data_IF_894891963313
#
_entry.id   IF_894891963313
#
_cell.length_a   1.000
_cell.length_b   1.000
_cell.length_c   1.000
_cell.angle_alpha   90.00
_cell.angle_beta   90.00
_cell.angle_gamma   90.00
#
_symmetry.space_group_name_H-M   'P 1'
#
loop_
_entity.id
_entity.type
_entity.pdbx_description
1 polymer ?
#
# COMPACT_ATOMS: atom_id res chain seq x y z
N UNK A 1 -15.57 8.19 -5.56
CA UNK A 1 -15.80 9.55 -4.55
C UNK A 1 -15.67 8.91 -2.94
N UNK A 2 -15.91 7.67 -2.53
CA UNK A 2 -16.10 7.38 -1.07
C UNK A 2 -15.28 7.87 -0.19
N UNK A 3 -13.67 7.65 -1.07
CA UNK A 3 -12.47 7.45 0.19
C UNK A 3 -12.11 9.20 -0.03
N UNK A 4 -12.77 10.39 -0.65
CA UNK A 4 -12.68 11.52 -0.31
C UNK A 4 -13.82 11.81 0.99
N UNK A 5 -15.03 11.30 0.64
CA UNK A 5 -15.90 11.83 2.06
C UNK A 5 -15.19 11.00 2.97
N UNK A 6 -15.11 9.99 3.51
CA UNK A 6 -14.34 9.39 4.58
C UNK A 6 -12.94 10.70 4.88
N UNK A 7 -11.96 10.94 4.14
CA UNK A 7 -11.46 11.82 4.40
C UNK A 7 -11.73 13.06 4.47
N UNK A 8 -12.83 13.65 4.12
CA UNK A 8 -13.32 14.90 4.75
C UNK A 8 -14.06 14.43 5.78
N UNK A 9 -15.02 13.57 5.93
CA UNK A 9 -15.36 13.43 7.44
C UNK A 9 -14.25 12.86 8.84
N UNK A 10 -13.47 12.58 8.19
CA UNK A 10 -12.47 12.49 9.65
C UNK A 10 -11.79 14.29 9.58
N UNK A 11 -11.34 14.77 8.69
CA UNK A 11 -10.99 16.27 8.99
C UNK A 11 -12.20 17.35 9.71
N UNK A 12 -13.81 17.16 9.28
CA UNK A 12 -14.82 17.70 9.85
C UNK A 12 -14.59 16.92 11.62
N UNK A 13 -14.81 15.74 12.18
CA UNK A 13 -14.88 15.30 13.09
C UNK A 13 -13.76 16.29 13.82
N UNK A 14 -12.95 16.18 13.86
CA UNK A 14 -11.35 16.82 14.21
C UNK A 14 -11.58 18.19 14.69
N UNK A 15 -12.38 19.02 13.28
CA UNK A 15 -12.30 20.27 13.18
C UNK A 15 -12.84 21.10 13.94
N UNK A 16 -13.89 20.01 14.54
CA UNK A 16 -15.03 20.16 15.28
C UNK A 16 -15.36 19.71 16.49
N UNK A 17 -14.11 19.01 16.89
CA UNK A 17 -13.46 18.79 18.35
C UNK A 17 -14.34 17.40 18.90
N UNK A 18 -15.04 16.48 17.74
CA UNK A 18 -15.60 15.42 18.16
C UNK A 18 -14.56 14.20 18.30
N UNK A 19 -13.28 14.17 18.10
CA UNK A 19 -12.52 13.74 18.43
C UNK A 19 -11.01 14.30 18.79
N UNK A 20 -10.35 13.68 19.68
CA UNK A 20 -8.76 14.49 20.34
C UNK A 20 -7.94 13.66 19.44
N UNK A 21 -6.37 14.54 19.17
CA UNK A 21 -5.58 13.63 18.70
C UNK A 21 -4.78 12.99 19.35
N UNK A 22 -5.18 12.29 19.93
CA UNK A 22 -5.00 11.25 21.12
C UNK A 22 -5.73 10.04 20.97
N UNK A 23 -6.70 10.03 20.43
CA UNK A 23 -7.81 9.14 20.40
C UNK A 23 -7.44 8.79 18.74
N UNK A 24 -7.55 9.33 17.42
CA UNK A 24 -7.14 9.06 16.24
C UNK A 24 -5.31 8.69 16.31
N UNK A 25 -4.48 9.09 16.97
CA UNK A 25 -3.06 8.73 17.05
C UNK A 25 -3.20 6.96 17.87
N UNK A 26 -4.34 6.88 18.69
CA UNK A 26 -4.66 4.99 19.41
C UNK A 26 -5.21 4.34 18.14
N UNK A 27 -6.26 4.93 17.41
CA UNK A 27 -7.27 4.48 16.04
C UNK A 27 -6.06 4.35 14.90
N UNK A 28 -5.11 4.65 14.82
CA UNK A 28 -3.81 4.74 13.88
C UNK A 28 -3.27 3.63 14.58
N UNK A 29 -2.96 3.36 15.51
CA UNK A 29 -2.12 2.45 16.22
C UNK A 29 -2.85 1.06 15.88
N UNK A 30 -3.88 1.02 16.09
CA UNK A 30 -5.03 -0.18 16.33
C UNK A 30 -5.27 -0.21 14.38
N UNK A 31 -5.52 0.29 13.82
CA UNK A 31 -5.90 0.01 12.24
C UNK A 31 -4.55 -0.09 11.75
N UNK A 32 -3.39 -0.22 11.99
CA UNK A 32 -2.20 -0.36 11.27
C UNK A 32 -1.69 -1.93 12.30
N UNK A 33 -1.60 -2.34 13.31
CA UNK A 33 -1.30 -3.20 14.07
C UNK A 33 -2.40 -4.49 13.82
N UNK A 34 -3.67 -4.16 13.90
CA UNK A 34 -5.12 -5.10 14.01
C UNK A 34 -5.76 -5.10 12.55
N UNK A 35 -6.38 -3.97 12.57
CA UNK A 35 -7.51 -4.21 11.42
C UNK A 35 -6.51 -4.70 9.73
N UNK A 36 -5.32 -3.76 9.35
CA UNK A 36 -4.45 -3.85 8.23
C UNK A 36 -3.93 -5.32 8.05
N UNK A 37 -3.38 -5.60 9.08
CA UNK A 37 -3.13 -7.21 8.98
C UNK A 37 -4.20 -8.16 8.80
N UNK A 38 -4.99 -7.97 9.66
CA UNK A 38 -6.51 -8.80 9.32
C UNK A 38 -6.90 -8.70 7.68
N UNK A 39 -6.99 -7.45 7.43
CA UNK A 39 -6.99 -7.03 5.64
C UNK A 39 -6.10 -7.95 4.80
N UNK A 40 -5.38 -7.65 4.80
CA UNK A 40 -4.15 -8.39 3.96
C UNK A 40 -4.12 -9.66 4.03
N UNK A 41 -4.25 -10.32 5.61
CA UNK A 41 -4.66 -11.86 5.80
C UNK A 41 -6.27 -12.19 4.83
N UNK A 42 -7.00 -11.58 4.81
CA UNK A 42 -8.55 -11.96 4.17
C UNK A 42 -8.56 -11.38 2.84
N UNK A 43 -7.57 -10.73 2.05
CA UNK A 43 -8.08 -10.37 0.71
C UNK A 43 -6.93 -11.41 0.09
N UNK A 44 -5.61 -11.76 0.65
CA UNK A 44 -4.50 -13.20 0.35
C UNK A 44 -5.10 -14.55 0.45
N UNK A 45 -5.41 -14.60 1.33
CA UNK A 45 -5.94 -16.51 1.53
C UNK A 45 -6.79 -16.93 0.87
N UNK A 46 -8.18 -16.00 0.23
CA UNK A 46 -9.15 -16.65 -0.36
C UNK A 46 -8.21 -16.45 -2.00
N UNK A 47 -7.07 -16.15 -2.31
CA UNK A 47 -7.06 -15.97 -3.99
C UNK A 47 -6.18 -17.01 -4.27
N UNK A 48 -6.79 -18.14 -5.15
CA UNK A 48 -5.69 -19.04 -5.84
C UNK A 48 -4.74 -18.35 -6.99
N UNK A 49 -3.85 -18.31 -6.18
CA UNK A 49 -2.47 -17.80 -6.81
C UNK A 49 -1.76 -18.79 -8.19
N UNK A 50 -2.13 -19.73 -8.30
CA UNK A 50 -1.75 -20.68 -8.91
C UNK A 50 -2.18 -21.02 -10.57
N UNK A 51 -3.34 -20.53 -10.55
CA UNK A 51 -4.29 -20.90 -11.63
C UNK A 51 -4.69 -19.65 -12.51
N UNK A 52 -4.16 -18.69 -12.58
CA UNK A 52 -4.70 -17.20 -13.07
C UNK A 52 -4.24 -16.34 -13.68
N UNK A 53 -2.92 -16.23 -13.94
CA UNK A 53 -1.88 -15.67 -14.15
C UNK A 53 -1.16 -16.36 -14.84
N UNK A 54 -1.15 -15.97 -16.28
CA UNK A 54 0.07 -15.98 -17.44
C UNK A 54 1.24 -15.81 -16.92
N UNK A 55 2.90 -16.58 -16.89
CA UNK A 55 3.95 -16.43 -16.17
C UNK A 55 4.44 -14.95 -16.55
N UNK A 56 4.26 -14.90 -18.44
CA UNK A 56 5.20 -13.54 -18.63
C UNK A 56 3.88 -12.29 -18.08
N UNK A 57 2.50 -12.21 -17.93
CA UNK A 57 2.46 -11.10 -17.20
C UNK A 57 2.63 -10.99 -15.67
N UNK A 58 2.95 -12.04 -15.25
CA UNK A 58 3.50 -12.56 -13.46
C UNK A 58 4.76 -11.34 -13.68
N UNK A 59 5.72 -12.13 -14.52
CA UNK A 59 7.09 -11.63 -14.68
C UNK A 59 7.28 -10.35 -15.00
N UNK A 60 6.64 -9.25 -16.27
CA UNK A 60 6.62 -8.29 -16.47
C UNK A 60 5.91 -7.67 -15.03
N UNK A 61 4.85 -7.68 -14.34
CA UNK A 61 4.03 -6.64 -13.01
C UNK A 61 5.25 -6.43 -11.89
N UNK A 62 6.19 -7.94 -11.70
CA UNK A 62 6.73 -8.08 -10.65
C UNK A 62 7.95 -7.56 -11.46
N UNK A 63 8.66 -7.70 -12.38
CA UNK A 63 9.92 -7.37 -12.85
C UNK A 63 9.80 -5.37 -12.74
N UNK A 64 9.33 -5.08 -13.80
CA UNK A 64 8.71 -3.96 -13.42
C UNK A 64 8.61 -2.79 -12.35
N UNK A 65 8.09 -3.53 -10.87
CA UNK A 65 7.96 -3.16 -10.06
C UNK A 65 9.23 -3.36 -9.14
N UNK A 66 10.16 -4.13 -9.12
CA UNK A 66 11.54 -4.35 -8.61
C UNK A 66 11.89 -3.28 -9.45
N UNK A 67 12.10 -3.34 -10.92
CA UNK A 67 13.00 -2.58 -11.43
C UNK A 67 13.06 -1.18 -10.72
N UNK A 68 11.70 -0.55 -11.09
CA UNK A 68 11.11 1.05 -10.13
C UNK A 68 11.67 1.15 -9.06
N UNK A 69 11.38 0.22 -7.99
CA UNK A 69 11.94 0.01 -6.80
C UNK A 69 13.36 0.44 -6.81
N UNK A 70 14.08 -0.08 -7.38
CA UNK A 70 15.40 -0.15 -7.69
C UNK A 70 16.06 1.37 -8.12
N UNK A 71 15.46 1.98 -9.71
CA UNK A 71 15.59 2.93 -9.85
C UNK A 71 15.40 3.89 -8.78
N UNK A 72 14.34 3.97 -8.13
CA UNK A 72 13.80 5.14 -7.10
C UNK A 72 15.19 4.73 -5.93
N UNK A 73 15.31 3.96 -5.53
CA UNK A 73 16.50 3.59 -4.49
C UNK A 73 17.98 4.21 -4.98
N UNK A 74 18.20 4.19 -6.02
CA UNK A 74 19.55 4.81 -6.61
C UNK A 74 18.99 6.60 -7.02
N UNK A 75 17.97 7.31 -7.42
CA UNK A 75 17.87 8.36 -8.05
C UNK A 75 17.19 9.11 -6.95
N UNK A 76 16.50 8.75 -6.24
CA UNK A 76 16.00 9.69 -4.96
C UNK A 76 16.94 10.53 -3.54
N UNK A 77 18.21 9.41 -3.28
CA UNK A 77 18.62 9.81 -2.24
C UNK A 77 19.72 11.07 -3.12
N UNK A 78 20.15 10.72 -4.58
CA UNK A 78 20.79 12.01 -5.23
C UNK A 78 20.51 13.14 -5.60
N UNK A 79 18.89 12.99 -5.27
CA UNK A 79 17.84 14.21 -6.03
C UNK A 79 17.18 14.82 -4.50
N UNK A 80 17.19 14.28 -3.70
CA UNK A 80 16.54 14.62 -2.05
C UNK A 80 17.70 14.79 -1.19
N UNK A 81 17.81 15.94 -0.92
CA UNK A 81 18.69 16.52 -0.05
C UNK A 81 18.65 15.97 1.47
N UNK A 82 17.11 15.72 1.94
CA UNK A 82 16.40 16.16 3.19
C UNK A 82 16.50 14.24 3.35
N UNK A 83 17.06 13.79 4.12
CA UNK A 83 16.88 12.16 4.61
C UNK A 83 15.70 11.50 4.71
N UNK A 84 14.86 12.51 5.71
CA UNK A 84 13.07 12.08 6.45
C UNK A 84 12.33 11.83 5.23
N UNK A 85 12.81 12.41 4.03
CA UNK A 85 11.82 12.50 3.20
C UNK A 85 11.76 11.20 2.18
N UNK A 86 13.36 10.68 1.84
CA UNK A 86 13.51 10.23 0.46
C UNK A 86 13.00 8.96 0.69
N UNK A 87 12.76 8.15 1.74
CA UNK A 87 11.92 6.87 1.91
C UNK A 87 10.43 7.29 1.87
N UNK A 88 9.88 8.07 2.02
CA UNK A 88 8.47 8.40 2.10
C UNK A 88 8.32 9.02 0.22
N UNK A 89 9.20 9.59 0.11
CA UNK A 89 9.12 10.08 -1.89
C UNK A 89 9.41 8.18 -2.31
N UNK A 90 10.16 7.61 -2.07
CA UNK A 90 10.33 6.47 -2.46
C UNK A 90 9.33 5.83 -2.76
N UNK A 91 8.76 5.66 -1.33
CA UNK A 91 7.09 4.78 -1.58
C UNK A 91 6.07 5.50 -2.03
N UNK A 92 6.12 6.76 -1.63
CA UNK A 92 4.90 7.86 -3.02
C UNK A 92 4.93 7.08 -4.56
N UNK A 93 6.17 6.99 -4.63
CA UNK A 93 6.41 6.94 -6.40
C UNK A 93 5.96 5.57 -6.56
N UNK A 94 6.38 4.21 -5.87
CA UNK A 94 6.08 3.11 -6.66
C UNK A 94 4.87 2.67 -5.84
N UNK A 95 4.50 3.28 -4.64
CA UNK A 95 3.12 2.70 -4.22
C UNK A 95 1.74 3.41 -4.94
N UNK A 96 1.16 1.76 -5.40
CA UNK A 96 -0.03 2.29 -6.03
C UNK A 96 -1.05 1.72 -4.96
N UNK A 97 -2.92 2.13 -4.90
CA UNK A 97 -3.85 2.19 -4.18
C UNK A 97 -4.39 0.91 -5.40
N UNK A 98 -3.72 -0.18 -6.23
CA UNK A 98 -4.20 -0.96 -7.08
C UNK A 98 -5.44 -1.53 -6.89
N UNK A 99 -5.69 -1.98 -5.84
CA UNK A 99 -6.93 -2.85 -5.04
C UNK A 99 -8.43 -1.87 -5.28
N UNK A 100 -8.05 -0.73 -5.33
CA UNK A 100 -9.36 0.05 -5.04
C UNK A 100 -9.64 1.02 -6.22
N UNK A 101 -8.27 1.32 -7.15
CA UNK A 101 -8.48 1.96 -8.58
C UNK A 101 -8.32 1.30 -9.35
N UNK A 102 -7.16 0.06 -9.45
CA UNK A 102 -6.69 -0.22 -10.52
C UNK A 102 -8.09 -2.05 -10.83
N UNK A 103 -8.34 -2.85 -9.62
CA UNK A 103 -9.37 -3.46 -10.12
C UNK A 103 -10.59 -3.07 -10.47
N UNK A 104 -11.01 -1.82 -10.01
CA UNK A 104 -12.05 -1.08 -9.72
C UNK A 104 -12.16 -0.57 -11.21
N UNK A 105 -10.85 0.19 -11.81
CA UNK A 105 -11.15 1.07 -13.81
C UNK A 105 -11.19 -0.54 -14.31
N UNK A 106 -10.33 -1.58 -14.04
CA UNK A 106 -10.29 -2.89 -15.22
C UNK A 106 -11.50 -3.34 -15.29
N UNK A 107 -12.44 -3.49 -14.01
CA UNK A 107 -13.47 -3.79 -14.21
C UNK A 107 -14.48 -2.95 -15.10
N UNK A 108 -14.55 -1.33 -14.77
CA UNK A 108 -15.65 -0.86 -15.51
C UNK A 108 -15.20 -0.43 -17.11
N UNK A 109 -14.15 -0.52 -17.22
CA UNK A 109 -13.03 -0.44 -18.78
C UNK A 109 -13.48 -1.79 -19.50
N UNK A 110 -12.99 -2.99 -19.27
CA UNK A 110 -12.85 -4.45 -19.79
C UNK A 110 -13.79 -5.68 -19.47
N UNK A 111 -14.41 -5.35 -18.50
CA UNK A 111 -15.38 -6.32 -17.60
C UNK A 111 -14.98 -7.05 -16.45
N UNK A 112 -15.78 -8.24 -16.22
CA UNK A 112 -15.21 -9.03 -14.90
C UNK A 112 -14.54 -9.87 -14.99
N UNK A 113 -14.57 -10.24 -16.60
CA UNK A 113 -13.49 -11.20 -16.84
C UNK A 113 -11.57 -10.73 -16.63
N UNK A 114 -11.95 -9.57 -16.93
CA UNK A 114 -10.24 -8.84 -17.26
C UNK A 114 -9.74 -8.52 -15.80
N UNK A 115 -10.96 -8.41 -15.24
CA UNK A 115 -10.82 -7.74 -13.90
C UNK A 115 -10.16 -8.86 -12.83
N UNK A 116 -10.72 -10.31 -13.05
CA UNK A 116 -10.35 -11.66 -12.56
C UNK A 116 -8.81 -11.58 -12.58
N UNK A 117 -8.07 -11.51 -13.56
CA UNK A 117 -6.50 -10.97 -13.25
C UNK A 117 -6.14 -9.95 -13.03
N UNK A 118 -6.83 -8.88 -13.32
CA UNK A 118 -6.42 -7.94 -12.32
C UNK A 118 -6.45 -8.22 -11.05
N UNK A 119 -7.25 -8.91 -9.85
CA UNK A 119 -7.50 -8.78 -8.80
C UNK A 119 -6.69 -10.21 -8.34
N UNK A 120 -5.88 -10.70 -9.12
CA UNK A 120 -5.10 -12.30 -8.77
C UNK A 120 -3.90 -11.71 -8.65
N UNK A 121 -2.96 -10.85 -9.37
CA UNK A 121 -1.59 -9.61 -9.77
C UNK A 121 -2.07 -9.01 -8.55
N UNK A 122 -3.31 -8.59 -7.70
CA UNK A 122 -3.23 -7.86 -6.43
C UNK A 122 -3.09 -8.33 -5.02
N UNK A 123 -2.73 -9.41 -5.44
CA UNK A 123 -2.73 -10.60 -4.38
C UNK A 123 -0.82 -10.55 -3.97
N UNK A 124 -0.15 -10.75 -5.25
CA UNK A 124 1.34 -10.50 -5.52
C UNK A 124 1.55 -9.06 -4.77
N UNK A 125 1.04 -8.19 -5.75
CA UNK A 125 2.03 -6.77 -5.66
C UNK A 125 1.49 -6.11 -4.32
N UNK A 126 0.21 -6.56 -4.08
CA UNK A 126 -0.04 -5.73 -2.64
C UNK A 126 0.84 -5.95 -1.63
N UNK A 127 0.85 -7.42 -0.91
CA UNK A 127 2.24 -7.45 -0.45
C UNK A 127 3.55 -7.37 -0.69
N UNK A 128 3.76 -7.38 -1.85
CA UNK A 128 5.45 -6.67 -2.73
C UNK A 128 5.56 -4.99 -1.90
N UNK A 129 4.33 -4.17 -2.25
CA UNK A 129 3.89 -3.10 -1.87
C UNK A 129 4.53 -2.74 -0.74
N UNK A 130 3.85 -3.63 0.20
CA UNK A 130 4.10 -3.56 1.91
C UNK A 130 5.69 -3.89 2.26
N UNK A 131 6.15 -5.18 1.87
CA UNK A 131 7.54 -5.38 2.07
C UNK A 131 8.22 -4.15 1.28
N UNK A 132 8.43 -3.94 -0.05
CA UNK A 132 9.55 -2.37 -0.35
C UNK A 132 9.33 -1.44 0.39
N UNK A 133 7.68 -1.10 0.77
CA UNK A 133 7.11 0.42 1.71
C UNK A 133 8.13 0.75 3.13
N UNK A 134 7.98 -1.22 3.94
CA UNK A 134 9.10 -1.30 5.25
C UNK A 134 10.44 -0.96 4.94
N UNK A 135 10.82 -1.36 3.68
CA UNK A 135 12.28 -1.11 3.38
C UNK A 135 12.79 0.39 2.94
N UNK A 136 11.70 0.71 2.02
CA UNK A 136 12.45 2.26 1.84
C UNK A 136 11.81 3.04 3.21
N UNK A 137 11.06 2.83 4.36
CA UNK A 137 11.47 3.72 5.00
C UNK A 137 12.12 3.11 6.48
N UNK A 138 12.20 1.90 6.37
CA UNK A 138 13.69 1.47 7.51
C UNK A 138 14.66 2.09 6.52
N UNK A 139 15.31 2.28 5.63
CA UNK A 139 16.67 2.22 4.77
C UNK A 139 16.66 3.61 4.70
N UNK A 140 15.91 4.43 4.29
CA UNK A 140 15.90 5.81 3.71
C UNK A 140 15.89 6.76 4.59
N UNK A 141 14.69 6.88 5.45
CA UNK A 141 14.12 7.52 6.03
C UNK A 141 15.10 7.89 7.45
N UNK A 142 15.85 7.14 7.80
CA UNK A 142 17.35 7.21 8.97
C UNK A 142 18.24 7.88 8.47
N UNK A 143 18.63 9.23 8.95
CA UNK A 143 20.33 9.88 8.50
C UNK A 143 20.98 9.28 9.07
N UNK A 144 21.18 8.02 9.78
CA UNK A 144 22.62 7.23 10.18
C UNK A 144 22.77 5.70 9.16
N UNK A 145 23.83 4.90 10.07
CA UNK A 145 24.45 4.31 9.24
C UNK A 145 22.96 2.87 8.94
N UNK A 146 22.66 2.85 7.95
CA UNK A 146 21.88 1.65 8.04
C UNK A 146 22.28 0.32 8.41
N UNK A 147 22.23 -0.10 9.20
CA UNK A 147 22.64 -1.24 10.03
C UNK A 147 21.19 -2.85 9.24
N UNK A 148 22.12 -3.20 8.42
CA UNK A 148 21.33 -4.53 7.72
C UNK A 148 20.64 -5.42 8.89
N UNK A 149 21.03 -5.57 10.11
CA UNK A 149 20.60 -6.15 11.34
C UNK A 149 19.80 -5.66 11.39
N UNK A 150 19.81 -4.37 11.97
CA UNK A 150 18.03 -3.65 12.59
C UNK A 150 17.48 -3.94 11.14
N UNK A 151 17.90 -3.57 9.83
CA UNK A 151 16.43 -3.53 9.03
C UNK A 151 16.00 -4.30 8.64
N UNK A 152 16.79 -6.08 9.07
CA UNK A 152 15.70 -7.15 8.66
C UNK A 152 15.07 -7.60 10.03
N UNK A 153 15.41 -7.30 11.06
CA UNK A 153 14.64 -7.29 12.26
C UNK A 153 13.71 -6.87 12.28
N UNK A 154 13.25 -5.63 11.72
CA UNK A 154 12.48 -4.54 11.76
C UNK A 154 11.40 -5.22 10.01
N UNK A 155 12.18 -6.31 9.58
CA UNK A 155 11.20 -6.62 8.33
C UNK A 155 10.48 -7.44 8.25
N UNK A 156 11.30 -8.48 9.57
CA UNK A 156 10.86 -9.79 10.33
C UNK A 156 9.91 -9.78 11.29
N UNK A 157 9.60 -8.56 12.08
CA UNK A 157 8.63 -8.20 12.87
C UNK A 157 7.71 -7.62 12.84
N UNK A 158 7.67 -7.24 10.92
CA UNK A 158 6.50 -5.90 10.87
C UNK A 158 5.34 -7.15 10.38
N UNK A 159 4.10 -6.50 11.44
CA UNK A 159 3.00 -7.24 11.21
C UNK A 159 2.23 -7.13 10.06
N UNK A 160 1.99 -6.38 9.13
CA UNK A 160 1.80 -6.45 7.46
C UNK A 160 2.17 -7.41 6.97
N UNK A 161 3.56 -7.40 6.77
CA UNK A 161 4.41 -8.54 6.44
C UNK A 161 4.28 -9.78 7.12
N UNK A 162 4.57 -9.69 8.21
CA UNK A 162 3.96 -11.58 9.34
C UNK A 162 2.39 -11.58 8.53
N UNK A 163 1.50 -10.80 8.36
CA UNK A 163 -0.01 -11.02 7.87
C UNK A 163 -0.21 -11.31 6.29
N UNK A 164 0.98 -10.77 5.59
CA UNK A 164 0.89 -10.70 4.19
C UNK A 164 1.25 -12.10 3.63
N UNK A 165 2.47 -12.78 4.39
CA UNK A 165 2.86 -14.27 4.46
C UNK A 165 1.90 -14.69 4.90
N UNK A 166 1.97 -14.79 5.95
CA UNK A 166 0.53 -15.87 6.55
C UNK A 166 -0.92 -16.00 5.29
N UNK A 167 -1.37 -15.04 5.19
CA UNK A 167 -2.14 -15.06 3.74
C UNK A 167 -2.01 -15.73 2.90
N UNK A 168 -0.56 -15.67 2.04
CA UNK A 168 0.36 -16.42 1.24
C UNK A 168 0.00 -17.62 1.39
N UNK A 169 0.25 -18.31 2.71
CA UNK A 169 0.83 -19.60 3.00
C UNK A 169 -0.63 -20.32 3.21
N UNK A 170 -1.77 -19.52 3.99
CA UNK A 170 -3.00 -20.22 3.87
C UNK A 170 -3.40 -20.28 2.32
N UNK A 171 -3.19 -19.36 1.50
CA UNK A 171 -3.39 -19.50 0.10
C UNK A 171 -2.95 -20.75 -0.73
N UNK A 172 -1.65 -20.99 -0.29
CA UNK A 172 -1.16 -21.97 -0.70
C UNK A 172 -1.54 -23.03 -0.12
N UNK A 173 -1.50 -23.55 0.69
CA UNK A 173 -2.11 -24.75 1.28
C UNK A 173 -3.90 -24.98 1.26
N UNK A 174 -4.22 -24.02 0.50
CA UNK A 174 -5.70 -23.64 0.21
C UNK A 174 -6.47 -24.12 1.21
N UNK A 175 -6.00 -23.50 2.95
CA UNK A 175 -6.55 -23.37 3.94
C UNK A 175 -8.07 -22.77 3.86
N UNK A 176 -9.20 -23.82 4.28
CA UNK A 176 -10.58 -22.81 4.43
C UNK A 176 -11.43 -22.93 5.94
N UNK A 177 -11.46 -21.43 6.04
CA UNK A 177 -11.67 -21.35 7.32
C UNK A 177 -13.02 -21.82 7.88
N UNK A 178 -13.87 -21.90 8.76
CA UNK A 178 -15.42 -22.28 9.21
C UNK A 178 -15.52 -21.02 9.28
N UNK A 179 -17.23 -20.98 8.68
CA UNK A 179 -18.03 -20.04 7.79
C UNK A 179 -18.01 -19.01 9.47
N UNK A 180 -17.92 -18.71 10.44
CA UNK A 180 -17.69 -18.13 11.59
C UNK A 180 -17.03 -17.37 11.65
N UNK A 181 -15.72 -17.90 11.92
CA UNK A 181 -14.40 -17.47 11.53
C UNK A 181 -13.99 -16.84 10.58
N UNK A 182 -14.30 -17.13 8.91
CA UNK A 182 -14.26 -16.44 7.91
C UNK A 182 -15.01 -15.00 8.24
N UNK A 183 -16.84 -15.00 8.41
CA UNK A 183 -17.34 -14.05 8.43
C UNK A 183 -16.69 -13.03 9.19
N UNK A 184 -16.24 -13.29 10.74
CA UNK A 184 -15.16 -12.42 11.55
C UNK A 184 -14.17 -11.85 11.31
N UNK A 185 -13.48 -12.83 10.22
CA UNK A 185 -12.43 -12.32 9.69
C UNK A 185 -12.74 -11.24 8.47
N UNK A 186 -13.87 -11.63 8.14
CA UNK A 186 -14.10 -10.62 6.68
C UNK A 186 -14.65 -9.38 7.61
N UNK A 187 -15.13 -9.35 8.48
CA UNK A 187 -15.92 -7.74 9.31
C UNK A 187 -15.01 -7.14 10.17
N UNK A 188 -13.98 -7.57 10.61
CA UNK A 188 -12.85 -6.78 11.14
C UNK A 188 -12.01 -6.23 10.25
N UNK A 189 -11.68 -7.09 9.35
CA UNK A 189 -11.00 -6.55 8.00
C UNK A 189 -11.60 -5.38 7.06
N UNK A 190 -12.78 -5.22 7.18
CA UNK A 190 -13.68 -4.11 6.46
C UNK A 190 -13.53 -2.79 6.87
N UNK A 191 -13.24 -3.13 8.50
CA UNK A 191 -12.94 -1.69 9.35
C UNK A 191 -11.64 -0.97 9.02
N UNK A 192 -10.57 -2.05 8.25
CA UNK A 192 -8.98 -1.10 8.14
C UNK A 192 -8.95 0.20 7.16
N UNK A 193 -10.10 -0.27 5.96
CA UNK A 193 -10.15 1.07 5.26
C UNK A 193 -10.40 2.05 5.52
N UNK A 194 -12.02 2.24 6.46
CA UNK A 194 -12.11 3.20 6.45
C UNK A 194 -11.91 4.68 7.74
N UNK A 195 -11.48 3.50 8.79
CA UNK A 195 -10.75 3.87 9.51
C UNK A 195 -9.54 4.44 9.38
N UNK A 196 -8.66 3.95 8.51
CA UNK A 196 -7.29 4.58 7.94
C UNK A 196 -7.61 5.71 7.29
N UNK A 197 -8.63 6.06 6.58
CA UNK A 197 -8.95 6.98 5.62
C UNK A 197 -9.22 8.07 6.88
N UNK A 198 -10.53 7.82 7.92
CA UNK A 198 -10.83 9.18 8.89
C UNK A 198 -9.94 9.60 9.59
N UNK A 199 -8.80 8.30 9.99
CA UNK A 199 -7.76 9.16 10.71
C UNK A 199 -6.24 9.97 10.01
N UNK A 200 -6.53 9.54 8.33
CA UNK A 200 -5.73 10.30 7.99
C UNK A 200 -6.46 11.69 7.75
N UNK A 201 -7.31 11.65 7.72
CA UNK A 201 -8.10 13.01 7.61
C UNK A 201 -8.14 13.67 8.90
N UNK A 202 -8.18 13.17 9.77
CA UNK A 202 -8.03 14.12 11.08
C UNK A 202 -6.87 14.27 11.32
N UNK A 203 -5.77 13.59 10.79
CA UNK A 203 -4.32 14.50 10.82
C UNK A 203 -4.32 15.41 10.16
N UNK A 204 -5.14 15.48 8.67
CA UNK A 204 -4.68 16.47 7.79
C UNK A 204 -4.35 17.77 7.94
N UNK A 205 -3.64 18.84 7.86
CA UNK A 205 -3.02 20.30 7.82
C UNK A 205 -2.90 20.40 7.01
N UNK A 206 -3.62 21.31 6.59
CA UNK A 206 -3.23 22.81 5.10
C UNK A 206 -2.20 22.89 5.36
N UNK A 207 -1.94 23.54 6.28
CA UNK A 207 -0.43 24.26 7.26
C UNK A 207 0.84 23.36 6.41
N UNK A 208 0.62 21.87 7.10
CA UNK A 208 2.23 21.12 6.27
C UNK A 208 1.89 21.18 4.84
N UNK A 209 1.12 20.87 4.58
CA UNK A 209 0.90 20.61 3.01
C UNK A 209 1.58 22.04 2.11
N UNK A 210 1.44 23.33 2.68
CA UNK A 210 1.59 24.52 1.93
C UNK A 210 3.07 24.45 2.43
N UNK A 211 3.87 24.08 3.31
CA UNK A 211 5.19 23.87 3.38
C UNK A 211 6.14 22.91 2.06
N UNK A 212 5.05 21.90 1.91
CA UNK A 212 5.93 20.57 0.82
C UNK A 212 4.94 20.46 -0.34
N UNK A 213 4.33 21.58 -0.86
CA UNK A 213 3.35 21.58 -2.28
C UNK A 213 4.67 21.42 -3.24
N UNK A 214 5.97 21.53 -3.77
CA UNK A 214 6.79 21.79 -4.51
C UNK A 214 7.15 20.20 -4.68
N UNK A 215 7.43 19.72 -3.38
CA UNK A 215 7.79 18.03 -3.24
C UNK A 215 6.86 17.08 -3.33
N UNK A 216 5.45 17.46 -3.46
CA UNK A 216 4.42 16.94 -3.34
C UNK A 216 3.99 17.04 -4.96
N UNK A 217 4.04 17.98 -5.47
CA UNK A 217 3.65 18.03 -6.77
C UNK A 217 4.60 17.58 -7.92
N UNK A 218 5.80 17.21 -7.44
CA UNK A 218 6.52 17.03 -8.57
C UNK A 218 6.42 15.43 -8.32
N UNK A 219 6.24 14.78 -7.37
CA UNK A 219 6.08 13.69 -6.69
C UNK A 219 4.91 12.72 -7.63
N UNK A 220 4.34 13.93 -7.51
CA UNK A 220 2.56 13.82 -7.85
C UNK A 220 2.82 13.42 -9.18
N UNK A 221 3.50 14.72 -10.26
CA UNK A 221 4.25 14.74 -11.56
C UNK A 221 4.77 13.49 -12.34
N UNK A 222 5.70 13.08 -11.58
CA UNK A 222 6.83 11.87 -11.88
C UNK A 222 5.38 10.48 -11.71
N UNK A 223 5.05 10.68 -10.83
CA UNK A 223 3.82 9.05 -10.47
C UNK A 223 2.75 9.02 -11.40
N UNK A 224 2.19 10.40 -12.45
CA UNK A 224 0.37 9.84 -13.07
C UNK A 224 1.29 10.62 -14.33
N UNK A 225 2.67 11.06 -14.88
CA UNK A 225 3.05 11.30 -16.26
C UNK A 225 4.67 10.34 -16.29
N UNK A 226 5.60 10.50 -15.52
CA UNK A 226 6.53 10.33 -15.87
C UNK A 226 6.53 8.48 -16.09
N UNK A 227 6.50 7.90 -15.21
CA UNK A 227 6.46 6.42 -14.84
C UNK A 227 5.64 5.51 -16.01
N UNK A 228 4.28 6.23 -16.09
CA UNK A 228 3.05 5.68 -16.79
C UNK A 228 3.80 5.71 -18.47
N UNK A 229 4.39 7.05 -18.70
CA UNK A 229 5.03 7.48 -20.13
C UNK A 229 6.15 6.46 -20.20
N UNK A 230 6.90 5.92 -19.41
CA UNK A 230 7.98 5.09 -19.57
C UNK A 230 7.54 3.12 -19.75
N UNK A 231 6.62 3.27 -18.84
CA UNK A 231 6.11 1.61 -18.23
C UNK A 231 5.01 0.87 -19.42
N UNK A 232 4.03 2.08 -19.80
CA UNK A 232 3.22 1.88 -20.98
C UNK A 232 3.74 1.07 -22.44
N UNK A 233 4.86 1.97 -22.87
CA UNK A 233 5.08 0.85 -24.10
C UNK A 233 5.97 -0.29 -24.02
N UNK A 234 6.56 -0.06 -22.58
CA UNK A 234 6.79 -2.13 -22.02
C UNK A 234 5.74 -2.90 -21.86
N UNK A 235 4.40 -2.50 -21.62
CA UNK A 235 3.43 -3.42 -21.43
C UNK A 235 3.13 -3.60 -22.40
N UNK A 236 2.52 -2.86 -23.50
CA UNK A 236 2.26 -3.25 -25.22
C UNK A 236 2.88 -4.21 -25.90
N UNK A 237 4.49 -4.49 -25.96
CA UNK A 237 5.35 -4.91 -26.47
C UNK A 237 5.45 -6.45 -25.99
#
# INVERSE_FOLDING_TARGET
>A
MPTFLLLAFGYFLKHKNFVSSEFLKQTNTLTFKFFLPFLLINNIYKTEITEAIDGMTFTIAVGSLLFLFAVLCIVVPRVVREPKQRGVIIQGLFRSNYVIFGVSLVTNVFGAEKAAAASILSAVLVPMYNVLAVIALTVFTGGGKVSLKKTLKSIATNLLIIAALLGVFASIIKLRFPAFLETSLRDVSRLATPLALIVLGGDFSFRKLKGNMRIAGVTVFIKLVVIPLVFLPIAVL
#
